data_IF_603536054665
#
_entry.id   IF_603536054665
#
_cell.length_a   1.000
_cell.length_b   1.000
_cell.length_c   1.000
_cell.angle_alpha   90.00
_cell.angle_beta   90.00
_cell.angle_gamma   90.00
#
_symmetry.space_group_name_H-M   'P 1'
#
loop_
_entity.id
_entity.type
_entity.pdbx_description
1 polymer ?
#
# COMPACT_ATOMS: atom_id res chain seq x y z
N UNK A 1 -17.25 -8.90 -12.75
CA UNK A 1 -16.19 -8.19 -12.69
C UNK A 1 -15.42 -6.78 -12.43
N UNK A 2 -15.97 -6.85 -11.24
CA UNK A 2 -15.54 -5.65 -9.70
C UNK A 2 -14.75 -6.32 -9.43
N UNK A 3 -13.65 -7.28 -8.81
CA UNK A 3 -12.77 -7.86 -8.36
C UNK A 3 -11.42 -6.92 -8.54
N UNK A 4 -11.30 -6.33 -9.70
CA UNK A 4 -10.20 -5.58 -9.75
C UNK A 4 -9.85 -4.04 -9.93
N UNK A 5 -11.46 -3.40 -9.52
CA UNK A 5 -11.43 -1.89 -9.19
C UNK A 5 -10.54 -1.37 -7.90
N UNK A 6 -9.54 -0.58 -7.64
CA UNK A 6 -9.52 -0.22 -6.62
C UNK A 6 -10.38 0.37 -5.17
N UNK A 7 -11.41 1.08 -5.68
CA UNK A 7 -12.43 1.29 -4.82
C UNK A 7 -12.77 0.14 -3.88
N UNK A 8 -12.63 -1.10 -4.74
CA UNK A 8 -13.45 -2.80 -4.01
C UNK A 8 -12.51 -3.30 -3.30
N UNK A 9 -11.22 -2.38 -2.93
CA UNK A 9 -10.41 -3.15 -2.20
C UNK A 9 -11.16 -2.94 -0.62
N UNK A 10 -11.19 -1.45 0.14
CA UNK A 10 -11.62 -1.20 0.78
C UNK A 10 -13.18 -1.18 0.97
N UNK A 11 -14.23 -1.08 -0.16
CA UNK A 11 -15.32 -1.48 -0.03
C UNK A 11 -15.91 -2.81 0.77
N UNK A 12 -14.92 -3.63 -0.23
CA UNK A 12 -15.27 -5.58 -0.11
C UNK A 12 -15.26 -5.75 1.45
N UNK A 13 -14.04 -5.15 2.07
CA UNK A 13 -14.17 -5.43 3.80
C UNK A 13 -15.21 -4.74 4.11
N UNK A 14 -15.65 -3.48 3.58
CA UNK A 14 -16.70 -2.94 4.40
C UNK A 14 -17.81 -3.57 4.54
N UNK A 15 -18.17 -4.20 2.88
CA UNK A 15 -19.45 -4.98 2.34
C UNK A 15 -19.34 -6.25 3.77
N UNK A 16 -18.30 -7.15 3.79
CA UNK A 16 -17.95 -8.40 4.56
C UNK A 16 -18.35 -8.43 5.93
N UNK A 17 -17.84 -7.12 6.47
CA UNK A 17 -18.31 -7.04 7.93
C UNK A 17 -19.16 -5.26 7.96
N UNK A 18 -20.34 -5.78 7.48
CA UNK A 18 -21.73 -4.49 7.91
C UNK A 18 -20.80 -3.20 8.23
N UNK A 19 -19.61 -2.65 7.62
CA UNK A 19 -19.06 -1.58 8.36
C UNK A 19 -19.74 -0.13 7.46
N UNK A 20 -19.97 0.32 8.10
CA UNK A 20 -20.80 1.94 7.42
C UNK A 20 -20.12 3.27 7.46
N UNK A 21 -18.96 3.40 8.18
CA UNK A 21 -17.91 3.80 8.52
C UNK A 21 -17.42 4.73 6.81
N UNK A 22 -16.24 5.76 6.92
CA UNK A 22 -15.39 5.49 5.61
C UNK A 22 -14.86 4.32 5.21
N UNK A 23 -15.16 4.07 3.57
CA UNK A 23 -14.70 3.20 3.40
C UNK A 23 -13.82 3.50 1.54
N UNK A 24 -12.68 3.89 1.71
CA UNK A 24 -11.31 4.15 1.06
C UNK A 24 -10.19 3.50 0.90
N UNK A 25 -9.76 3.69 -0.59
CA UNK A 25 -8.66 3.39 -0.95
C UNK A 25 -8.19 4.33 -1.53
N UNK A 26 -6.56 4.70 -0.91
CA UNK A 26 -5.75 5.52 -1.50
C UNK A 26 -4.69 4.85 -1.82
N UNK A 27 -4.08 5.88 -2.38
CA UNK A 27 -2.68 6.04 -2.96
C UNK A 27 -1.59 7.06 -3.61
N UNK A 28 -0.40 7.16 -2.54
CA UNK A 28 0.37 7.81 -2.65
C UNK A 28 1.71 6.78 -2.60
N UNK A 29 1.55 5.73 -3.76
CA UNK A 29 2.41 5.35 -4.39
C UNK A 29 3.39 4.54 -2.63
N UNK A 30 4.76 4.47 -2.64
CA UNK A 30 5.55 3.61 -1.53
C UNK A 30 4.55 4.15 0.26
N UNK A 31 4.10 5.05 0.69
CA UNK A 31 3.64 5.51 1.22
C UNK A 31 2.19 5.15 2.37
N UNK A 32 1.28 4.52 0.44
CA UNK A 32 -0.32 4.73 1.61
C UNK A 32 -0.53 4.14 2.23
N UNK A 33 0.15 2.91 2.81
CA UNK A 33 0.02 2.15 3.83
C UNK A 33 0.03 3.14 4.97
N UNK A 34 0.79 3.75 4.99
CA UNK A 34 0.98 4.31 6.16
C UNK A 34 0.05 5.73 6.61
N UNK A 35 -0.19 6.27 5.40
CA UNK A 35 -1.46 7.54 4.76
C UNK A 35 -2.43 6.69 5.01
N UNK A 36 -2.74 5.29 5.04
CA UNK A 36 -4.21 4.57 5.33
C UNK A 36 -4.21 4.71 7.12
N UNK A 37 -3.06 5.08 7.64
CA UNK A 37 -2.85 4.66 8.87
C UNK A 37 -3.25 6.49 9.64
N UNK A 38 -2.92 7.18 9.01
CA UNK A 38 -3.20 8.35 8.98
C UNK A 38 -4.04 8.92 8.95
N UNK A 39 -4.70 8.64 8.11
CA UNK A 39 -6.43 8.66 7.98
C UNK A 39 -6.90 8.55 8.77
N UNK A 40 -6.89 6.57 9.29
CA UNK A 40 -7.91 6.39 10.58
C UNK A 40 -7.61 6.80 11.56
N UNK A 41 -6.56 7.72 12.25
CA UNK A 41 -6.01 8.11 13.58
C UNK A 41 -7.22 9.30 13.29
N UNK A 42 -7.07 10.00 12.31
CA UNK A 42 -7.27 11.38 12.37
C UNK A 42 -9.23 11.12 12.30
N UNK A 43 -9.49 10.25 11.49
CA UNK A 43 -11.05 9.91 11.32
C UNK A 43 -11.74 9.06 13.02
N UNK A 44 -11.09 8.82 13.39
CA UNK A 44 -11.01 8.44 15.41
C UNK A 44 -11.30 9.80 15.76
N UNK A 45 -10.08 10.56 16.08
CA UNK A 45 -9.72 11.46 16.72
C UNK A 45 -10.74 12.62 16.55
N UNK A 46 -11.60 13.07 15.04
CA UNK A 46 -12.36 13.83 14.93
C UNK A 46 -13.66 13.39 14.95
N UNK A 47 -14.07 11.81 15.41
CA UNK A 47 -15.47 11.25 15.91
C UNK A 47 -16.07 10.99 14.41
N UNK A 48 -15.16 10.51 13.57
CA UNK A 48 -15.77 10.52 12.24
C UNK A 48 -16.52 9.05 12.19
N UNK A 49 -15.48 8.35 13.35
CA UNK A 49 -15.98 6.91 13.18
C UNK A 49 -15.60 6.64 15.01
N UNK A 50 -15.55 5.56 15.57
CA UNK A 50 -15.46 4.89 16.48
C UNK A 50 -14.68 3.62 16.76
N UNK A 51 -14.43 2.98 15.45
CA UNK A 51 -13.43 1.94 15.01
C UNK A 51 -13.21 2.20 13.27
N UNK A 52 -11.75 2.28 13.08
CA UNK A 52 -11.38 2.23 11.99
C UNK A 52 -10.11 0.85 11.73
N UNK A 53 -10.20 0.38 10.51
CA UNK A 53 -9.20 -0.51 9.73
C UNK A 53 -8.36 0.30 8.99
N UNK A 54 -7.10 0.36 9.35
CA UNK A 54 -5.69 1.11 8.25
C UNK A 54 -4.78 -0.30 7.69
N UNK A 55 -4.74 -0.19 6.51
CA UNK A 55 -3.86 -1.38 6.42
C UNK A 55 -3.08 -1.00 4.74
N UNK A 56 -2.27 -1.89 4.20
CA UNK A 56 -1.91 -1.93 2.67
C UNK A 56 -1.63 -3.51 2.23
N UNK A 57 -1.63 -3.40 0.79
CA UNK A 57 -1.10 -4.57 0.03
C UNK A 57 -0.35 -3.91 -0.67
N UNK A 58 0.66 -5.17 -1.52
CA UNK A 58 1.75 -4.44 -2.23
C UNK A 58 1.71 -6.35 -3.45
N UNK A 59 1.81 -6.37 -4.56
CA UNK A 59 1.58 -7.77 -5.21
C UNK A 59 2.78 -6.69 -6.95
N UNK A 60 3.34 -8.12 -6.72
CA UNK A 60 4.64 -8.30 -8.08
C UNK A 60 3.64 -9.14 -9.11
N UNK A 61 2.78 -9.43 -9.94
CA UNK A 61 2.60 -10.10 -10.55
C UNK A 61 2.67 -9.42 -12.28
N UNK A 62 3.26 -8.50 -12.55
CA UNK A 62 3.64 -8.28 -13.54
C UNK A 62 5.30 -8.02 -14.19
N UNK A 63 6.13 -7.78 -14.55
CA UNK A 63 7.67 -7.57 -15.00
C UNK A 63 6.96 -6.14 -15.13
N UNK A 64 6.24 -5.29 -15.90
CA UNK A 64 6.51 -4.03 -16.67
C UNK A 64 6.59 -2.83 -15.24
N UNK A 65 6.19 -2.89 -14.15
CA UNK A 65 6.71 -2.08 -13.04
C UNK A 65 8.28 -2.34 -12.97
N UNK A 66 8.35 -3.64 -12.94
CA UNK A 66 10.40 -3.98 -12.88
C UNK A 66 10.58 -3.31 -13.71
N UNK A 67 10.46 -3.39 -14.65
CA UNK A 67 11.41 -2.76 -16.02
C UNK A 67 11.32 -1.66 -16.19
N UNK A 68 10.23 -0.50 -15.76
CA UNK A 68 10.18 0.40 -15.57
C UNK A 68 10.95 1.47 -14.38
N UNK A 69 10.98 0.37 -13.27
CA UNK A 69 12.01 1.24 -11.93
C UNK A 69 13.33 0.80 -12.30
N UNK A 70 13.47 -0.39 -12.94
CA UNK A 70 14.87 -0.71 -13.66
C UNK A 70 15.62 0.51 -14.35
N UNK A 71 14.63 0.67 -15.33
CA UNK A 71 15.02 2.31 -16.57
C UNK A 71 15.26 3.29 -15.55
N UNK A 72 14.46 3.01 -14.79
CA UNK A 72 14.76 4.60 -13.61
C UNK A 72 16.15 4.11 -12.88
N UNK A 73 16.60 3.09 -13.04
CA UNK A 73 18.11 3.17 -12.27
C UNK A 73 17.26 3.41 -10.52
N UNK A 74 16.05 2.99 -10.03
CA UNK A 74 15.52 2.60 -8.80
C UNK A 74 16.09 1.44 -8.42
N UNK A 75 16.08 0.10 -8.99
CA UNK A 75 16.23 -0.88 -8.62
C UNK A 75 17.88 -1.41 -8.02
N UNK A 76 18.45 -2.41 -7.23
CA UNK A 76 19.97 -2.49 -6.71
C UNK A 76 20.13 -3.50 -7.99
N UNK A 77 21.65 -3.76 -8.45
CA UNK A 77 21.55 -4.71 -9.69
C UNK A 77 22.16 -5.78 -8.79
N UNK A 78 22.68 -5.68 -7.26
CA UNK A 78 22.93 -6.84 -6.66
C UNK A 78 21.46 -7.64 -5.80
N UNK A 79 20.47 -7.23 -6.47
CA UNK A 79 19.28 -7.55 -5.81
C UNK A 79 18.81 -7.83 -4.11
N UNK A 80 19.82 -6.85 -3.54
CA UNK A 80 19.56 -6.63 -1.88
C UNK A 80 19.36 -5.20 -1.37
N UNK A 81 18.32 -5.08 -0.48
CA UNK A 81 18.28 -3.74 -0.59
C UNK A 81 19.44 -3.41 0.77
N UNK A 82 20.63 -2.90 0.47
CA UNK A 82 21.54 -2.26 1.31
C UNK A 82 21.02 -1.27 2.15
N UNK A 83 20.30 -0.88 3.39
CA UNK A 83 20.37 0.33 3.72
C UNK A 83 21.50 1.03 4.60
N UNK A 84 21.57 2.03 4.20
CA UNK A 84 23.20 3.21 5.15
C UNK A 84 23.86 2.15 4.60
N UNK A 85 24.29 1.49 4.05
CA UNK A 85 25.61 0.72 3.46
C UNK A 85 25.89 1.61 2.46
N UNK A 86 27.45 1.62 2.48
CA UNK A 86 28.35 2.48 1.56
C UNK A 86 28.11 1.66 -0.08
N UNK A 87 27.80 0.14 0.22
CA UNK A 87 27.88 -0.40 -1.43
C UNK A 87 26.05 0.03 -1.59
N UNK A 88 25.00 0.57 -1.00
CA UNK A 88 24.06 1.25 -1.40
C UNK A 88 23.61 1.52 -3.16
N UNK A 89 23.04 0.47 -4.00
CA UNK A 89 23.07 0.55 -5.45
C UNK A 89 21.71 0.56 -5.77
N UNK A 90 20.37 0.99 -4.75
CA UNK A 90 18.96 0.87 -4.68
C UNK A 90 18.22 -0.19 -4.00
N UNK A 91 16.89 -0.37 -4.40
CA UNK A 91 16.12 -0.99 -3.73
C UNK A 91 15.68 -1.94 -4.31
N UNK A 92 14.76 -3.29 -3.51
CA UNK A 92 14.66 -3.97 -4.18
C UNK A 92 13.04 -4.26 -3.52
N UNK A 93 11.99 -5.00 -4.75
CA UNK A 93 10.81 -4.87 -4.67
C UNK A 93 10.57 -6.12 -3.88
N UNK A 94 9.34 -6.17 -3.42
CA UNK A 94 8.65 -7.21 -2.19
C UNK A 94 7.13 -6.82 -2.26
N UNK A 95 6.75 -7.78 -1.69
CA UNK A 95 5.42 -8.62 -1.63
C UNK A 95 5.09 -8.15 -0.21
N UNK A 96 3.88 -8.00 0.19
CA UNK A 96 3.10 -8.37 1.28
C UNK A 96 1.71 -7.28 1.50
N UNK A 97 1.22 -7.70 2.41
CA UNK A 97 -0.03 -6.98 3.42
C UNK A 97 -0.01 -7.12 4.71
N UNK A 98 -0.72 -6.15 5.10
CA UNK A 98 -1.17 -5.95 6.58
C UNK A 98 -2.32 -4.97 6.84
N UNK A 99 -2.95 -5.44 8.06
CA UNK A 99 -3.97 -4.44 8.80
C UNK A 99 -3.74 -4.57 10.18
#
# INVERSE_FOLDING_TARGET
>A
PTGTAYSIIANRISYQFDLQGPSITNDTACSSSLVAVYEAVRALGHGECNLALAGGVNLIWSPKHFVAFSQASMLSRTGRASAFDQAADGYVRGEGGAV
#
